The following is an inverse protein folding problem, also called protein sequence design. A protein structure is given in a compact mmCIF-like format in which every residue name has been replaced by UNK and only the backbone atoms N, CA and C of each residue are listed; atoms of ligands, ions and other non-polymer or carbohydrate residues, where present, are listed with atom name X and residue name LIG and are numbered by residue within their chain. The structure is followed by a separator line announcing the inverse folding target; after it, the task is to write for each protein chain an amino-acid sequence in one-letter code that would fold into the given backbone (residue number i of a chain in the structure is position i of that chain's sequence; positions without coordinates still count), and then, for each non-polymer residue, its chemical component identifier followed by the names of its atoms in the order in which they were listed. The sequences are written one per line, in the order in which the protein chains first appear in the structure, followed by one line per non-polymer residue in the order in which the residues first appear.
data_IF_250670205805
#
_entry.id   IF_250670205805
#
_cell.length_a   1.000
_cell.length_b   1.000
_cell.length_c   1.000
_cell.angle_alpha   90.00
_cell.angle_beta   90.00
_cell.angle_gamma   90.00
#
_symmetry.space_group_name_H-M   'P 1'
#
loop_
_entity.id
_entity.type
_entity.pdbx_description
1 polymer ?
#
# COMPACT_ATOMS: atom_id res chain seq x y z
N UNK A 1 17.09 -22.46 9.49
CA UNK A 1 16.36 -22.10 8.79
C UNK A 1 16.62 -21.05 8.33
N UNK A 2 16.33 -20.67 8.70
CA UNK A 2 16.22 -20.44 8.20
C UNK A 2 15.40 -20.53 7.35
N UNK A 3 14.56 -20.07 7.74
CA UNK A 3 13.90 -19.84 6.72
C UNK A 3 14.63 -19.19 5.88
N UNK A 4 14.53 -19.68 5.18
CA UNK A 4 15.32 -18.32 4.20
C UNK A 4 14.45 -17.82 2.95
N UNK A 5 13.28 -17.81 3.79
CA UNK A 5 11.77 -16.96 2.81
C UNK A 5 12.10 -15.80 3.31
N UNK A 6 12.00 -15.01 2.45
CA UNK A 6 12.09 -13.60 2.61
C UNK A 6 11.24 -12.93 3.59
N UNK A 7 11.28 -12.24 4.83
CA UNK A 7 10.35 -11.80 5.31
C UNK A 7 9.42 -10.51 4.92
N UNK A 8 8.45 -10.86 4.67
CA UNK A 8 7.36 -10.13 3.78
C UNK A 8 6.52 -9.35 5.15
N UNK A 9 6.53 -8.89 6.16
CA UNK A 9 5.60 -8.59 6.81
C UNK A 9 6.93 -7.88 7.98
N UNK A 10 6.22 -6.67 8.76
CA UNK A 10 7.12 -6.26 9.57
C UNK A 10 7.65 -6.78 11.06
N UNK A 11 8.78 -6.50 11.43
CA UNK A 11 9.12 -7.41 12.58
C UNK A 11 9.16 -6.83 13.86
N UNK A 12 9.31 -5.33 13.55
CA UNK A 12 9.49 -4.16 14.85
C UNK A 12 8.46 -4.31 15.52
N UNK A 13 8.26 -4.22 16.65
CA UNK A 13 7.23 -3.23 17.41
C UNK A 13 6.44 -2.15 16.92
N UNK A 14 5.31 -1.77 17.43
CA UNK A 14 4.38 -0.87 16.80
C UNK A 14 5.41 0.66 17.87
N UNK A 15 5.40 0.71 19.22
CA UNK A 15 6.32 1.17 19.42
C UNK A 15 7.60 1.69 18.58
N UNK A 16 8.18 0.93 18.50
CA UNK A 16 9.43 1.20 17.79
C UNK A 16 8.93 1.93 16.43
N UNK A 17 8.46 1.27 15.60
CA UNK A 17 7.73 1.87 14.33
C UNK A 17 7.02 3.20 13.96
N UNK A 18 6.65 3.64 15.28
CA UNK A 18 6.17 4.95 15.32
C UNK A 18 7.38 6.06 15.71
N UNK A 19 8.28 5.74 16.69
CA UNK A 19 9.36 6.44 17.01
C UNK A 19 9.76 7.06 15.91
N UNK A 20 10.40 5.48 15.03
CA UNK A 20 10.35 5.61 13.28
C UNK A 20 10.33 6.57 12.70
N UNK A 21 8.94 6.66 12.36
CA UNK A 21 8.24 7.81 11.92
C UNK A 21 8.38 8.93 11.90
N UNK A 22 7.97 9.44 12.88
CA UNK A 22 8.56 10.76 14.21
C UNK A 22 9.09 11.07 13.66
N UNK A 23 10.51 10.53 13.17
CA UNK A 23 11.75 10.69 13.61
C UNK A 23 12.46 11.01 12.18
N UNK A 24 11.53 10.66 10.74
CA UNK A 24 11.85 11.27 9.77
C UNK A 24 12.04 12.24 9.68
N UNK A 25 13.29 12.63 8.29
CA UNK A 25 13.29 14.01 8.60
C UNK A 25 12.88 14.60 7.61
N UNK A 26 11.99 13.63 6.46
CA UNK A 26 11.01 14.14 5.40
C UNK A 26 9.58 14.12 5.67
N UNK A 27 8.89 14.74 4.60
CA UNK A 27 7.50 14.46 4.42
C UNK A 27 6.85 13.55 3.64
N UNK A 28 5.90 13.27 4.18
CA UNK A 28 5.11 12.01 3.36
C UNK A 28 3.83 12.77 2.62
N UNK A 29 3.41 12.23 1.32
CA UNK A 29 2.06 12.38 1.02
C UNK A 29 0.95 11.39 1.29
N UNK A 30 -0.03 11.17 1.93
CA UNK A 30 -1.11 10.34 2.05
C UNK A 30 -2.05 10.64 0.81
N UNK A 31 -2.29 9.68 0.06
CA UNK A 31 -2.73 8.68 -1.20
C UNK A 31 -3.82 7.61 -1.05
N UNK A 32 -4.84 7.97 -1.56
CA UNK A 32 -5.71 6.47 -2.10
C UNK A 32 -6.62 6.09 -3.07
N UNK A 33 -6.12 4.76 -3.22
CA UNK A 33 -7.03 4.47 -4.74
C UNK A 33 -7.57 2.93 -4.35
N UNK A 34 -8.46 3.18 -5.60
CA UNK A 34 -8.71 1.45 -5.74
C UNK A 34 -9.43 0.92 -6.78
N UNK A 35 -9.36 0.27 -7.23
CA UNK A 35 -10.04 -0.44 -8.69
C UNK A 35 -10.35 -1.81 -8.92
N UNK A 36 -11.83 -2.60 -9.33
CA UNK A 36 -12.08 -3.23 -9.41
C UNK A 36 -10.96 -4.24 -10.68
N UNK A 37 -10.59 -4.86 -10.83
CA UNK A 37 -9.74 -5.40 -12.01
C UNK A 37 -9.81 -7.71 -11.41
N UNK A 38 -9.77 -7.65 -12.61
CA UNK A 38 -9.50 -9.35 -12.26
C UNK A 38 -7.96 -9.61 -11.64
N UNK A 39 -8.06 -9.93 -10.70
CA UNK A 39 -6.41 -10.65 -10.24
C UNK A 39 -6.49 -11.82 -10.12
N UNK A 40 -5.52 -12.57 -11.29
CA UNK A 40 -5.74 -13.92 -10.89
C UNK A 40 -4.58 -14.60 -9.26
N UNK A 41 -3.76 -13.85 -9.30
CA UNK A 41 -2.90 -14.50 -8.46
C UNK A 41 -2.44 -13.32 -7.07
N UNK A 42 -3.53 -12.91 -6.38
CA UNK A 42 -3.48 -12.16 -5.44
C UNK A 42 -2.23 -12.44 -4.20
N UNK A 43 -2.15 -13.07 -3.81
CA UNK A 43 -0.94 -13.58 -3.32
C UNK A 43 0.34 -13.01 -3.93
N UNK A 44 0.42 -13.59 -5.34
CA UNK A 44 1.87 -12.95 -5.90
C UNK A 44 1.40 -11.47 -6.13
N UNK A 45 0.73 -10.81 -6.30
CA UNK A 45 0.45 -9.62 -6.67
C UNK A 45 1.06 -8.75 -5.76
N UNK A 46 0.57 -9.27 -4.49
CA UNK A 46 0.15 -9.08 -2.80
C UNK A 46 1.67 -8.57 -2.61
N UNK A 47 3.12 -9.64 -2.92
CA UNK A 47 3.95 -10.03 -2.37
C UNK A 47 5.40 -8.87 -3.31
N UNK A 48 4.70 -8.70 -4.62
CA UNK A 48 5.56 -8.27 -5.77
C UNK A 48 5.23 -6.88 -5.07
N UNK A 49 4.61 -6.39 -4.45
CA UNK A 49 3.99 -5.15 -4.18
C UNK A 49 4.83 -4.75 -2.97
N UNK A 50 5.08 -5.42 -2.39
CA UNK A 50 5.55 -5.60 -0.97
C UNK A 50 7.11 -5.29 -1.12
N UNK A 51 7.68 -5.82 -1.77
CA UNK A 51 8.75 -6.29 -2.19
C UNK A 51 9.35 -4.87 -2.72
N UNK A 52 7.93 -4.23 -3.44
CA UNK A 52 8.95 -2.65 -4.39
C UNK A 52 8.59 -1.61 -3.55
N UNK A 53 7.54 -1.42 -2.45
CA UNK A 53 6.98 -0.31 -1.62
C UNK A 53 7.88 -0.10 -0.46
N UNK A 54 8.19 -1.50 -0.56
CA UNK A 54 8.92 -1.47 1.00
C UNK A 54 10.36 -0.68 0.68
N UNK A 55 11.08 -0.57 -0.67
CA UNK A 55 12.14 -0.40 -1.12
C UNK A 55 12.00 1.31 -0.98
N UNK A 56 10.85 1.87 -1.27
CA UNK A 56 10.97 3.45 -1.05
C UNK A 56 9.92 3.74 -0.09
N UNK A 57 10.23 2.94 1.05
CA UNK A 57 9.34 2.97 2.01
C UNK A 57 8.27 3.82 2.58
N UNK A 58 7.54 3.12 1.65
CA UNK A 58 6.13 3.38 1.72
C UNK A 58 5.48 2.71 2.60
N UNK A 59 4.35 3.25 3.80
CA UNK A 59 3.44 2.60 4.49
C UNK A 59 2.11 3.06 4.10
N UNK A 60 1.26 1.61 4.61
CA UNK A 60 0.00 2.38 4.63
C UNK A 60 -0.59 0.64 4.99
N UNK A 61 -1.74 0.81 3.98
CA UNK A 61 -2.87 -0.61 4.56
C UNK A 61 -3.32 -0.93 3.11
N UNK A 62 -3.28 -1.78 2.53
CA UNK A 62 -3.53 -1.97 1.22
C UNK A 62 -4.43 -3.76 1.19
N UNK A 63 -5.22 -4.16 0.75
CA UNK A 63 -6.08 -5.29 0.57
C UNK A 63 -5.98 -5.31 -0.95
N UNK A 64 -6.20 -6.99 -1.06
CA UNK A 64 -5.96 -7.36 -2.40
C UNK A 64 -6.55 -8.18 -2.70
N UNK A 65 -7.74 -8.62 -3.45
CA UNK A 65 -8.28 -9.77 -3.51
C UNK A 65 -8.79 -9.99 -5.19
N UNK A 66 -9.02 -11.62 -5.46
CA UNK A 66 -9.38 -11.63 -6.82
C UNK A 66 -9.97 -10.34 -7.93
N UNK A 67 -11.18 -9.43 -6.73
CA UNK A 67 -11.76 -8.44 -7.70
C UNK A 67 -10.83 -7.36 -8.01
N UNK A 68 -10.04 -7.31 -7.42
CA UNK A 68 -9.14 -5.84 -7.46
C UNK A 68 -8.20 -5.35 -6.24
N UNK A 69 -7.95 -4.31 -5.95
CA UNK A 69 -6.95 -3.29 -5.11
C UNK A 69 -7.73 -2.39 -4.36
N UNK A 70 -7.75 -2.12 -2.85
CA UNK A 70 -7.83 -1.13 -2.40
C UNK A 70 -6.60 -0.74 -1.30
N UNK A 71 -6.34 0.66 -1.73
CA UNK A 71 -4.83 1.04 -1.51
C UNK A 71 -5.16 2.44 -0.93
N UNK A 72 -4.56 2.45 0.86
CA UNK A 72 -4.34 4.07 1.38
C UNK A 72 -2.97 3.95 1.84
N UNK A 73 -2.40 4.80 1.21
CA UNK A 73 -0.66 4.84 1.01
C UNK A 73 -0.24 6.23 1.76
N UNK A 74 1.30 6.21 2.27
CA UNK A 74 1.74 7.16 2.89
C UNK A 74 3.17 6.85 2.18
N UNK A 75 3.22 7.96 1.22
CA UNK A 75 4.82 8.01 0.21
C UNK A 75 5.42 9.29 0.58
N UNK A 76 7.08 8.65 1.34
CA UNK A 76 8.10 10.29 1.12
C UNK A 76 7.81 10.64 -0.17
N UNK A 77 8.23 12.18 0.41
CA UNK A 77 7.90 12.93 -0.75
C UNK A 77 9.03 12.74 -2.00
N UNK A 78 9.89 12.80 -1.48
CA UNK A 78 11.36 12.22 -2.67
C UNK A 78 11.24 10.67 -3.39
N UNK A 79 10.43 9.64 -2.79
CA UNK A 79 10.21 8.55 -3.49
C UNK A 79 8.76 8.89 -4.54
N UNK A 80 8.25 9.88 -4.42
CA UNK A 80 6.94 10.08 -5.35
C UNK A 80 6.91 9.41 -6.59
N UNK A 81 8.28 9.89 -7.61
CA UNK A 81 8.53 9.63 -8.89
C UNK A 81 8.74 7.85 -8.48
N UNK A 82 8.91 7.27 -7.64
CA UNK A 82 9.83 6.25 -8.10
C UNK A 82 8.09 5.27 -7.85
N UNK A 83 7.35 6.41 -6.84
CA UNK A 83 5.93 5.31 -6.64
C UNK A 83 5.56 5.54 -7.92
N UNK A 84 5.10 6.19 -8.81
CA UNK A 84 4.59 6.66 -9.71
C UNK A 84 5.24 5.31 -11.20
N UNK A 85 6.29 5.16 -11.12
CA UNK A 85 6.70 4.37 -11.33
C UNK A 85 6.79 2.52 -11.57
N UNK A 86 6.55 2.62 -10.16
CA UNK A 86 6.16 0.86 -9.58
C UNK A 86 4.67 0.80 -9.95
N UNK A 87 3.87 1.57 -9.79
CA UNK A 87 2.37 2.01 -10.67
C UNK A 87 2.26 1.69 -12.29
N UNK A 88 3.27 2.79 -12.90
CA UNK A 88 3.39 1.85 -14.47
C UNK A 88 3.49 0.16 -14.38
N UNK A 89 4.80 -0.48 -13.65
CA UNK A 89 5.36 -1.33 -13.63
C UNK A 89 4.45 -2.67 -13.86
N UNK A 90 3.19 -2.26 -13.54
CA UNK A 90 2.04 -3.38 -13.28
C UNK A 90 1.08 -2.53 -14.09
N UNK A 91 0.35 -3.88 -15.44
CA UNK A 91 -1.14 -3.27 -16.23
C UNK A 91 -2.50 -2.81 -15.43
N UNK A 92 -2.49 -3.89 -14.20
CA UNK A 92 -3.44 -3.62 -13.47
C UNK A 92 -3.42 -2.02 -12.45
N UNK A 93 -2.15 -1.24 -12.40
CA UNK A 93 -2.25 -0.17 -11.96
C UNK A 93 -2.17 0.72 -12.64
N UNK A 94 -2.18 0.74 -14.51
CA UNK A 94 -1.82 1.68 -14.71
C UNK A 94 -2.97 2.45 -15.15
N UNK A 95 -2.42 4.10 -14.82
CA UNK A 95 -3.49 5.26 -15.07
C UNK A 95 -4.42 4.89 -14.14
N UNK A 96 -4.37 4.32 -12.94
CA UNK A 96 -5.64 4.56 -12.07
C UNK A 96 -5.57 5.97 -10.99
N UNK A 97 -6.98 6.06 -10.65
CA UNK A 97 -6.60 7.48 -10.49
C UNK A 97 -6.23 7.67 -8.70
N UNK A 98 -5.78 8.26 -8.48
CA UNK A 98 -4.57 8.71 -6.86
C UNK A 98 -5.77 9.50 -6.60
N UNK A 99 -6.24 9.68 -5.22
CA UNK A 99 -7.08 10.89 -4.41
C UNK A 99 -5.77 10.89 -3.38
N UNK A 100 -5.84 12.63 -3.73
CA UNK A 100 -4.49 12.89 -1.94
C UNK A 100 -5.60 12.96 -0.70
N UNK A 101 -4.88 12.32 0.38
CA UNK A 101 -5.98 12.71 1.27
C UNK A 101 -5.73 14.01 1.90
N UNK A 102 -6.56 14.59 2.69
CA UNK A 102 -6.06 15.77 3.06
C UNK A 102 -5.58 15.52 4.86
N UNK A 103 -5.47 14.59 5.08
CA UNK A 103 -4.58 14.28 6.51
C UNK A 103 -3.28 14.00 6.24
N UNK A 104 -2.49 14.43 7.31
CA UNK A 104 -0.90 14.51 7.24
C UNK A 104 -0.39 13.43 6.66
N UNK A 105 0.76 12.94 6.21
CA UNK A 105 1.44 11.54 5.43
C UNK A 105 1.56 10.44 7.26
N UNK A 106 2.05 11.30 8.56
CA UNK A 106 2.39 10.10 9.42
C UNK A 106 0.58 9.40 10.01
N UNK A 107 -0.05 9.37 9.02
CA UNK A 107 -1.34 8.16 9.59
C UNK A 107 -0.90 6.77 9.47
N UNK A 108 0.64 6.19 9.23
CA UNK A 108 0.75 4.85 8.69
C UNK A 108 2.28 4.85 9.37
N UNK A 109 2.35 3.75 9.98
CA UNK A 109 4.04 3.83 10.22
C UNK A 109 4.15 2.08 9.83
N UNK A 110 3.93 1.18 9.48
CA UNK A 110 4.11 0.33 8.18
C UNK A 110 3.71 -0.14 7.25
N UNK A 111 4.04 -1.22 6.09
CA UNK A 111 3.07 -1.05 5.19
C UNK A 111 2.72 -2.54 5.48
N UNK A 112 1.10 -2.85 5.29
CA UNK A 112 1.07 -3.54 5.51
C UNK A 112 -0.13 -3.74 4.11
N UNK A 113 0.29 -5.14 3.67
CA UNK A 113 -1.16 -5.65 2.47
C UNK A 113 -1.46 -7.02 2.35
N UNK A 114 -3.16 -7.19 2.52
CA UNK A 114 -3.21 -8.20 2.84
C UNK A 114 -4.31 -8.83 2.00
N UNK A 115 -4.11 -10.31 1.59
CA UNK A 115 -4.94 -10.86 0.61
C UNK A 115 -6.21 -11.13 1.52
N UNK A 116 -7.55 -10.89 0.80
CA UNK A 116 -8.79 -10.88 1.23
C UNK A 116 -9.77 -11.87 0.29
N UNK A 117 -10.74 -12.68 0.99
CA UNK A 117 -11.71 -13.38 -0.23
C UNK A 117 -12.02 -12.44 -0.89
N UNK A 118 -12.69 -11.19 -0.45
CA UNK A 118 -13.56 -10.08 -0.90
C UNK A 118 -12.73 -9.12 -0.64
N UNK A 119 -13.13 -8.04 -1.53
CA UNK A 119 -12.48 -6.43 -1.67
C UNK A 119 -13.67 -5.55 -1.17
N UNK A 120 -13.15 -5.33 0.44
CA UNK A 120 -13.95 -4.32 1.43
C UNK A 120 -13.28 -2.98 0.60
N UNK A 121 -13.87 -1.84 0.29
CA UNK A 121 -13.72 -0.41 0.27
C UNK A 121 -13.42 0.24 1.75
N UNK A 122 -12.78 -0.19 2.23
CA UNK A 122 -12.33 0.52 3.40
C UNK A 122 -11.95 1.99 3.08
N UNK A 123 -12.99 3.02 4.24
CA UNK A 123 -12.63 4.10 3.70
C UNK A 123 -13.70 4.86 2.79
N UNK A 124 -14.88 4.17 2.15
CA UNK A 124 -15.11 4.56 1.13
C UNK A 124 -16.52 4.27 1.54
N UNK A 125 -17.15 5.27 1.08
CA UNK A 125 -18.89 4.77 1.91
C UNK A 125 -19.26 3.81 0.85
N UNK A 126 -20.13 3.58 1.41
CA UNK A 126 -20.91 1.86 0.50
C UNK A 126 -21.37 1.85 -0.52
N UNK A 127 -22.32 3.10 -0.65
CA UNK A 127 -23.00 3.78 -1.59
C UNK A 127 -21.61 3.49 -2.67
N UNK A 128 -20.54 4.23 -2.79
CA UNK A 128 -19.63 4.83 -3.74
C UNK A 128 -19.17 3.41 -4.28
N UNK A 129 -19.39 1.82 -3.88
CA UNK A 129 -18.50 0.95 -4.39
C UNK A 129 -19.90 0.00 -4.48
N UNK A 130 -20.89 0.40 -4.02
CA UNK A 130 -22.11 -1.03 -4.80
C UNK A 130 -22.21 -0.61 -6.16
N UNK A 131 -21.82 -1.86 -6.84
CA UNK A 131 -21.83 -2.14 -8.37
C UNK A 131 -23.69 -2.72 -8.94
#
# INVERSE_FOLDING_TARGET
MKNNKEVLYNKKGRNILKQELMAEPFERKTVSFYKYFQCKDPQRFRNLLFLDWTKIKIFGRIYIAHEGINAQLSVPEHFWSDFLNTLKKYPELINIPIKRAIQEGKSFYKLTIKVREELVAYGIPKDSYCM
#
